data_IF_244385824332
#
_entry.id   IF_244385824332
#
_cell.length_a   1.000
_cell.length_b   1.000
_cell.length_c   1.000
_cell.angle_alpha   90.00
_cell.angle_beta   90.00
_cell.angle_gamma   90.00
#
_symmetry.space_group_name_H-M   'P 1'
#
loop_
_entity.id
_entity.type
_entity.pdbx_description
1 polymer ?
#
# COMPACT_ATOMS: atom_id res chain seq x y z
N UNK A 1 3.23 9.79 15.45
CA UNK A 1 2.93 10.16 13.84
C UNK A 1 4.39 9.64 13.07
N UNK A 2 4.36 8.84 12.33
CA UNK A 2 5.82 8.67 11.58
C UNK A 2 6.89 9.75 11.17
N UNK A 3 8.15 10.22 11.53
CA UNK A 3 8.80 11.25 10.82
C UNK A 3 9.51 10.84 9.54
N UNK A 4 9.53 11.79 8.37
CA UNK A 4 10.13 11.62 7.30
C UNK A 4 11.48 10.23 7.31
N UNK A 5 12.01 10.99 8.71
CA UNK A 5 14.00 10.08 8.24
C UNK A 5 13.04 8.28 8.80
N UNK A 6 12.03 8.13 9.77
CA UNK A 6 11.71 6.96 10.03
C UNK A 6 11.19 5.83 9.01
N UNK A 7 10.26 6.98 7.93
CA UNK A 7 10.02 6.76 6.71
C UNK A 7 10.37 6.11 5.86
N UNK A 8 11.94 7.14 5.32
CA UNK A 8 12.83 6.79 4.81
C UNK A 8 13.83 5.60 4.87
N UNK A 9 13.99 5.45 6.37
CA UNK A 9 14.38 4.09 6.60
C UNK A 9 13.44 2.97 6.19
N UNK A 10 12.34 2.99 6.61
CA UNK A 10 11.87 1.40 6.33
C UNK A 10 11.94 1.61 4.62
N UNK A 11 11.76 2.21 3.86
CA UNK A 11 11.99 2.89 2.39
C UNK A 11 13.24 1.80 2.12
N UNK A 12 14.33 1.79 2.71
CA UNK A 12 15.73 1.19 2.41
C UNK A 12 15.76 0.14 2.84
N UNK A 13 15.03 -0.31 4.01
CA UNK A 13 14.91 -1.28 4.72
C UNK A 13 14.30 -2.53 3.24
N UNK A 14 13.39 -2.43 3.15
CA UNK A 14 12.28 -3.17 2.27
C UNK A 14 13.10 -2.91 0.88
N UNK A 15 13.63 -2.17 0.04
CA UNK A 15 14.20 -2.13 -0.77
C UNK A 15 15.32 -3.16 -0.57
N UNK A 16 16.01 -3.01 0.41
CA UNK A 16 17.13 -3.75 0.60
C UNK A 16 16.92 -5.49 0.64
N UNK A 17 15.56 -5.52 1.23
CA UNK A 17 15.08 -6.93 1.40
C UNK A 17 14.72 -7.53 0.70
N UNK A 18 13.62 -7.08 -0.17
CA UNK A 18 13.56 -7.47 -1.76
C UNK A 18 14.76 -7.52 -3.06
N UNK A 19 16.18 -7.22 -2.54
CA UNK A 19 17.12 -7.44 -2.99
C UNK A 19 17.49 -8.64 -2.65
N UNK A 20 17.83 -8.80 -1.59
CA UNK A 20 18.60 -9.76 -0.82
C UNK A 20 17.69 -11.60 -1.19
N UNK A 21 16.13 -10.97 -1.28
CA UNK A 21 15.00 -12.42 -1.49
C UNK A 21 15.32 -12.55 -2.97
N UNK A 22 15.69 -11.77 -3.73
CA UNK A 22 15.79 -12.17 -5.09
C UNK A 22 13.88 -11.67 -5.46
N UNK A 23 13.16 -10.56 -5.52
CA UNK A 23 12.02 -10.48 -5.46
C UNK A 23 11.97 -9.99 -6.89
N UNK A 24 10.86 -9.53 -7.59
CA UNK A 24 10.45 -8.88 -8.92
C UNK A 24 10.83 -7.08 -7.90
N UNK A 25 11.35 -6.23 -9.32
CA UNK A 25 11.32 -5.15 -8.90
C UNK A 25 10.05 -4.38 -8.18
N UNK A 26 10.37 -3.79 -7.13
CA UNK A 26 9.06 -3.60 -6.07
C UNK A 26 8.85 -2.03 -6.19
N UNK A 27 7.87 -1.57 -5.71
CA UNK A 27 7.21 -0.09 -5.40
C UNK A 27 6.62 -0.32 -3.76
N UNK A 28 7.08 0.79 -2.91
CA UNK A 28 7.26 1.08 -1.65
C UNK A 28 6.70 2.49 -1.19
N UNK A 29 5.78 2.22 -0.58
CA UNK A 29 4.75 3.62 -0.50
C UNK A 29 5.27 3.61 0.96
N UNK A 30 5.09 4.50 2.39
CA UNK A 30 4.90 5.02 3.14
C UNK A 30 3.83 5.81 3.52
N UNK A 31 2.68 5.97 4.24
CA UNK A 31 1.66 6.60 4.47
C UNK A 31 1.71 6.76 6.35
N UNK A 32 1.28 8.30 6.68
CA UNK A 32 1.27 8.67 7.87
C UNK A 32 -0.16 7.99 8.36
N UNK A 33 -0.65 8.15 9.85
CA UNK A 33 -1.99 7.81 10.24
C UNK A 33 -3.09 8.78 10.03
N UNK A 34 -2.50 9.86 9.07
CA UNK A 34 -3.91 10.50 8.52
C UNK A 34 -4.27 10.09 6.86
N UNK A 35 -3.43 9.00 6.30
CA UNK A 35 -3.29 8.30 5.00
C UNK A 35 -2.36 8.69 4.41
N UNK A 36 -1.90 10.29 4.52
CA UNK A 36 -0.92 10.67 3.80
C UNK A 36 0.58 10.35 3.23
N UNK A 37 1.16 10.31 2.18
CA UNK A 37 2.28 9.80 1.80
C UNK A 37 3.75 10.80 2.46
N UNK A 38 4.29 10.26 2.85
CA UNK A 38 5.22 10.39 3.71
C UNK A 38 6.61 10.24 2.78
N UNK A 39 6.80 9.57 2.34
CA UNK A 39 8.35 8.91 1.23
C UNK A 39 7.78 7.40 0.73
N UNK A 40 8.39 7.00 -0.51
CA UNK A 40 7.94 6.21 -1.87
C UNK A 40 9.39 5.93 -2.35
N UNK A 41 8.99 4.85 -2.90
CA UNK A 41 10.56 4.73 -3.80
C UNK A 41 9.65 3.03 -4.80
N UNK A 42 10.41 3.50 -6.47
CA UNK A 42 9.98 2.84 -7.39
C UNK A 42 11.44 2.07 -7.83
N UNK A 43 11.47 0.80 -7.84
CA UNK A 43 12.74 0.21 -8.46
C UNK A 43 12.47 0.35 -10.02
N UNK A 44 13.60 0.52 -10.65
CA UNK A 44 13.83 0.44 -11.65
C UNK A 44 12.93 -0.42 -12.26
N UNK A 45 12.18 -0.85 -13.40
CA UNK A 45 11.27 -1.94 -14.08
C UNK A 45 10.62 -2.26 -13.58
N UNK A 46 9.94 -1.44 -12.06
CA UNK A 46 8.95 -2.05 -11.75
C UNK A 46 7.90 -1.34 -12.96
N UNK A 47 6.38 -2.19 -12.53
CA UNK A 47 5.11 -1.83 -13.51
C UNK A 47 4.76 -0.41 -13.32
N UNK A 48 4.40 -0.15 -14.32
CA UNK A 48 4.14 1.69 -14.13
C UNK A 48 2.90 1.82 -12.98
N UNK A 49 1.77 0.91 -13.19
CA UNK A 49 0.69 0.55 -12.02
C UNK A 49 0.92 0.77 -10.99
N UNK A 50 2.30 0.25 -10.53
CA UNK A 50 2.89 -0.27 -9.01
C UNK A 50 2.74 1.15 -7.98
N UNK A 51 2.75 2.36 -8.21
CA UNK A 51 2.66 2.98 -7.19
C UNK A 51 1.52 3.61 -6.59
N UNK A 52 0.64 3.13 -8.07
CA UNK A 52 -1.20 3.70 -7.35
C UNK A 52 -1.37 2.41 -6.52
N UNK A 53 -1.12 1.08 -6.85
CA UNK A 53 -1.47 -0.14 -6.42
C UNK A 53 -0.69 -0.03 -4.46
N UNK A 54 0.46 0.38 -4.81
CA UNK A 54 1.38 0.63 -3.43
C UNK A 54 1.03 1.45 -2.09
N UNK A 55 0.27 2.18 -2.82
CA UNK A 55 -0.73 3.62 -2.48
C UNK A 55 -1.94 3.47 -1.74
N UNK A 56 -2.54 2.72 -2.45
CA UNK A 56 -3.92 2.24 -2.71
C UNK A 56 -4.03 1.11 -1.55
N UNK A 57 -3.04 0.35 -1.48
CA UNK A 57 -2.72 -1.14 -0.27
C UNK A 57 -3.01 0.00 0.66
N UNK A 58 -1.77 0.87 0.86
CA UNK A 58 -1.41 1.20 2.42
C UNK A 58 -2.62 2.23 2.81
N UNK A 59 -3.24 3.13 1.89
CA UNK A 59 -4.17 4.11 2.19
C UNK A 59 -5.28 3.24 2.69
N UNK A 60 -6.03 1.84 2.42
CA UNK A 60 -7.04 1.43 2.68
C UNK A 60 -6.52 0.79 4.12
N UNK A 61 -5.33 0.41 4.42
CA UNK A 61 -5.13 -0.49 5.49
C UNK A 61 -4.81 0.40 6.93
N UNK A 62 -4.71 1.64 6.41
CA UNK A 62 -5.03 3.19 7.48
C UNK A 62 -6.39 3.45 7.48
N UNK A 63 -6.96 3.39 6.41
CA UNK A 63 -8.83 3.66 6.85
C UNK A 63 -9.51 2.95 7.60
N UNK A 64 -9.05 1.64 6.96
CA UNK A 64 -10.01 0.52 7.90
C UNK A 64 -9.55 0.02 8.86
N UNK A 65 -8.00 0.14 9.70
CA UNK A 65 -7.38 0.05 10.41
C UNK A 65 -7.22 -1.62 10.17
N UNK A 66 -6.81 -2.09 8.71
CA UNK A 66 -6.38 -3.91 9.24
C UNK A 66 -5.40 -4.08 8.13
N UNK A 67 -4.83 -5.08 8.20
CA UNK A 67 -3.57 -4.56 7.14
C UNK A 67 -4.21 -5.22 5.87
N UNK A 68 -3.36 -5.69 4.90
CA UNK A 68 -4.14 -5.49 3.96
C UNK A 68 -4.37 -7.28 2.95
N UNK A 69 -3.57 -7.68 3.77
CA UNK A 69 -4.17 -9.30 4.29
C UNK A 69 -5.33 -9.79 4.68
N UNK A 70 -5.71 -8.72 5.75
CA UNK A 70 -6.79 -9.23 6.33
C UNK A 70 -7.94 -8.74 6.03
N UNK A 71 -8.18 -7.47 5.05
CA UNK A 71 -8.68 -6.88 4.29
C UNK A 71 -9.33 -7.70 2.72
N UNK A 72 -7.91 -8.60 2.64
CA UNK A 72 -8.37 -9.22 1.33
C UNK A 72 -9.30 -10.99 1.80
N UNK A 73 -9.15 -11.41 3.20
CA UNK A 73 -9.69 -12.21 3.64
C UNK A 73 -10.91 -11.95 4.54
N UNK A 74 -11.24 -10.94 4.52
CA UNK A 74 -12.36 -10.66 5.52
C UNK A 74 -13.26 -10.06 4.14
N UNK A 75 -13.28 -9.17 3.22
CA UNK A 75 -14.42 -8.83 2.27
C UNK A 75 -13.82 -9.14 1.29
N UNK A 76 -12.57 -9.27 -0.09
CA UNK A 76 -12.65 -9.82 -1.08
C UNK A 76 -13.00 -11.19 -1.29
N UNK A 77 -12.91 -12.35 -0.46
CA UNK A 77 -13.50 -13.42 -0.44
C UNK A 77 -15.05 -13.52 0.40
N UNK A 78 -15.72 -12.78 0.40
CA UNK A 78 -17.20 -12.19 0.15
C UNK A 78 -18.07 -11.71 -0.43
N UNK A 79 -19.18 -12.58 -1.67
CA UNK A 79 -19.10 -11.78 -2.84
C UNK A 79 -20.05 -10.25 -2.57
N UNK A 80 -20.89 -10.68 -1.53
CA UNK A 80 -22.08 -9.54 -0.82
C UNK A 80 -21.14 -8.23 -0.51
N UNK A 81 -19.49 -8.26 -0.13
CA UNK A 81 -18.62 -7.09 0.51
C UNK A 81 -17.90 -6.43 -0.70
N UNK A 82 -18.30 -7.30 -1.96
CA UNK A 82 -17.53 -6.68 -3.21
C UNK A 82 -17.97 -5.46 -3.79
N UNK A 83 -19.17 -5.43 -3.55
CA UNK A 83 -19.91 -4.10 -3.86
C UNK A 83 -19.99 -2.51 -2.78
N UNK A 84 -19.57 -2.79 -1.48
CA UNK A 84 -18.80 -2.60 -0.41
C UNK A 84 -17.75 -1.49 -0.83
N UNK A 85 -16.60 -2.34 -0.99
CA UNK A 85 -15.67 -2.12 -1.72
C UNK A 85 -15.22 -0.92 -2.55
N UNK A 86 -16.29 -1.64 -4.36
CA UNK A 86 -16.29 -1.25 -5.23
C UNK A 86 -16.94 0.51 -4.98
N UNK A 87 -17.56 0.45 -4.06
CA UNK A 87 -18.45 1.67 -3.45
C UNK A 87 -16.92 3.02 -2.75
N UNK A 88 -15.87 2.45 -1.59
CA UNK A 88 -15.08 2.78 -0.96
C UNK A 88 -14.16 3.19 -2.35
N UNK A 89 -13.82 2.63 -2.99
CA UNK A 89 -13.19 2.81 -4.33
C UNK A 89 -13.43 4.26 -4.94
N UNK A 90 -15.02 4.23 -5.30
CA UNK A 90 -15.20 5.27 -5.90
C UNK A 90 -15.15 6.61 -5.10
N UNK A 91 -15.58 6.70 -3.58
CA UNK A 91 -15.29 7.61 -2.71
C UNK A 91 -13.75 8.02 -2.83
N UNK A 92 -12.83 7.28 -2.36
CA UNK A 92 -11.85 7.32 -2.26
C UNK A 92 -10.92 7.84 -3.42
N UNK A 93 -11.27 7.91 -4.71
CA UNK A 93 -10.71 7.99 -6.32
C UNK A 93 -10.09 7.21 -6.40
N UNK A 94 -10.26 5.72 -6.23
CA UNK A 94 -9.82 4.38 -6.71
C UNK A 94 -8.30 4.28 -5.77
N UNK A 95 -8.39 4.70 -4.47
CA UNK A 95 -7.40 4.85 -3.78
C UNK A 95 -7.51 3.15 -3.12
N UNK A 96 -8.08 2.57 -3.23
CA UNK A 96 -8.66 1.36 -2.07
C UNK A 96 -8.28 -0.08 -3.31
#
# INVERSE_FOLDING_TARGET
MITLKDAQKIVEGCLKKAREENMNPVTIAVLDTRGVLVSSAMEDNSALIRPDIAFAKAWGCVGIGFSSRAIRDLYGAQPEQTHFFNAARAISGNKI
#
